data_IF_416463789850
#
_entry.id   IF_416463789850
#
_cell.length_a   1.000
_cell.length_b   1.000
_cell.length_c   1.000
_cell.angle_alpha   90.00
_cell.angle_beta   90.00
_cell.angle_gamma   90.00
#
_symmetry.space_group_name_H-M   'P 1'
#
loop_
_entity.id
_entity.type
_entity.pdbx_description
1 polymer ?
#
# COMPACT_ATOMS: atom_id res chain seq x y z
N UNK A 1 -15.00 17.75 16.25
CA UNK A 1 -15.34 16.54 14.95
C UNK A 1 -15.51 16.79 13.99
N UNK A 2 -14.96 16.45 12.69
CA UNK A 2 -15.36 16.80 11.61
C UNK A 2 -16.89 16.29 10.90
N UNK A 3 -18.13 17.43 11.01
CA UNK A 3 -19.56 16.91 10.80
C UNK A 3 -19.71 15.98 10.03
N UNK A 4 -19.89 14.38 9.56
CA UNK A 4 -19.96 14.13 8.91
C UNK A 4 -20.94 14.57 7.35
N UNK A 5 -20.10 14.30 6.37
CA UNK A 5 -19.99 15.17 5.12
C UNK A 5 -22.06 14.16 4.40
N UNK A 6 -22.09 14.92 3.84
CA UNK A 6 -23.58 14.86 3.45
C UNK A 6 -23.44 14.01 1.92
N UNK A 7 -24.31 13.18 2.18
CA UNK A 7 -23.77 11.19 1.31
C UNK A 7 -23.88 11.87 -0.17
N UNK A 8 -23.89 13.24 -0.73
CA UNK A 8 -24.69 13.40 -2.11
C UNK A 8 -23.92 14.54 -2.56
N UNK A 9 -22.43 14.91 -1.46
CA UNK A 9 -22.14 15.77 -2.15
C UNK A 9 -20.55 15.61 -2.68
N UNK A 10 -19.61 16.01 -3.64
CA UNK A 10 -18.30 16.11 -4.51
C UNK A 10 -17.22 16.07 -3.32
N UNK A 11 -16.05 15.07 -3.61
CA UNK A 11 -15.14 15.42 -2.97
C UNK A 11 -14.54 17.08 -3.00
N UNK A 12 -14.29 17.04 -2.07
CA UNK A 12 -13.87 18.65 -2.37
C UNK A 12 -12.10 18.45 -1.36
N UNK A 13 -11.39 19.64 -1.55
CA UNK A 13 -10.06 19.29 -1.66
C UNK A 13 -9.02 19.21 -0.37
N UNK A 14 -10.63 19.21 0.98
CA UNK A 14 -10.18 19.01 2.48
C UNK A 14 -10.22 17.47 2.39
N UNK A 15 -11.32 16.76 1.67
CA UNK A 15 -11.01 15.29 1.79
C UNK A 15 -10.15 14.94 1.13
N UNK A 16 -9.84 15.28 -0.03
CA UNK A 16 -8.74 14.47 -0.79
C UNK A 16 -6.96 14.77 -0.30
N UNK A 17 -6.90 15.93 1.07
CA UNK A 17 -6.08 16.17 1.65
C UNK A 17 -6.38 15.38 3.00
N UNK A 18 -7.23 14.74 3.44
CA UNK A 18 -7.74 13.96 4.19
C UNK A 18 -7.37 12.67 4.19
N UNK A 19 -7.66 12.03 2.51
CA UNK A 19 -7.66 10.55 2.29
C UNK A 19 -5.80 10.60 1.89
N UNK A 20 -4.92 11.98 0.99
CA UNK A 20 -3.83 11.77 1.12
C UNK A 20 -3.14 11.51 2.14
N UNK A 21 -3.77 11.80 3.61
CA UNK A 21 -2.96 11.70 4.63
C UNK A 21 -2.63 10.34 5.61
N UNK A 22 -4.22 10.10 5.19
CA UNK A 22 -4.52 8.47 5.42
C UNK A 22 -3.22 7.77 4.76
N UNK A 23 -3.55 7.82 3.49
CA UNK A 23 -2.82 7.25 2.71
C UNK A 23 -1.00 7.07 2.88
N UNK A 24 -0.67 7.88 3.44
CA UNK A 24 0.80 8.30 3.45
C UNK A 24 1.12 7.87 5.09
N UNK A 25 -0.23 7.78 6.40
CA UNK A 25 0.12 7.38 7.59
C UNK A 25 -0.12 5.37 7.02
N UNK A 26 -0.40 5.01 6.80
CA UNK A 26 -1.20 3.87 6.01
C UNK A 26 0.16 3.13 5.26
N UNK A 27 0.60 3.62 4.07
CA UNK A 27 1.92 3.40 3.70
C UNK A 27 3.21 3.43 4.35
N UNK A 28 3.33 4.80 5.31
CA UNK A 28 4.70 4.64 6.00
C UNK A 28 5.17 3.35 7.04
N UNK A 29 3.48 3.57 7.96
CA UNK A 29 3.37 2.37 9.06
C UNK A 29 3.46 0.79 8.48
N UNK A 30 3.05 0.92 7.25
CA UNK A 30 3.33 -0.68 6.68
C UNK A 30 4.68 -0.96 5.90
N UNK A 31 5.40 -0.24 5.00
CA UNK A 31 6.82 -0.25 4.59
C UNK A 31 7.79 0.03 6.25
N UNK A 32 7.64 0.50 7.21
CA UNK A 32 8.57 0.68 8.29
C UNK A 32 8.02 -0.96 8.91
N UNK A 33 7.34 -1.46 9.65
CA UNK A 33 6.79 -3.11 9.16
C UNK A 33 7.67 -3.78 9.04
N UNK A 34 7.38 -3.62 7.41
CA UNK A 34 8.21 -4.42 6.68
C UNK A 34 9.44 -4.83 6.02
N UNK A 35 9.89 -3.34 6.30
CA UNK A 35 11.25 -3.06 6.45
C UNK A 35 11.59 -3.84 8.05
N UNK A 36 11.43 -2.93 9.20
CA UNK A 36 11.80 -3.88 10.52
C UNK A 36 12.10 -5.23 10.43
N UNK A 37 10.97 -5.93 9.68
CA UNK A 37 11.04 -7.78 9.64
C UNK A 37 11.49 -8.27 9.07
N UNK A 38 12.32 -7.53 7.67
CA UNK A 38 13.28 -7.86 6.97
C UNK A 38 14.66 -7.48 7.20
N UNK A 39 15.02 -6.52 8.09
CA UNK A 39 15.80 -5.95 7.98
C UNK A 39 16.75 -5.06 7.11
N UNK A 40 15.91 -4.55 6.63
CA UNK A 40 15.94 -3.81 5.22
C UNK A 40 15.73 -2.56 5.54
N UNK A 41 16.53 -1.69 4.39
CA UNK A 41 16.02 0.28 4.64
C UNK A 41 15.23 0.14 3.38
N UNK A 42 13.94 0.71 3.72
CA UNK A 42 13.19 1.05 2.43
C UNK A 42 12.97 2.89 2.20
N UNK A 43 12.85 3.37 1.14
CA UNK A 43 13.06 5.07 1.19
C UNK A 43 12.00 5.21 -0.26
N UNK A 44 10.95 5.38 0.35
CA UNK A 44 9.41 5.89 -0.19
C UNK A 44 9.75 6.87 -0.87
N UNK A 45 8.92 7.01 -2.19
CA UNK A 45 8.44 8.44 -2.36
C UNK A 45 7.34 9.16 -1.76
N UNK A 46 7.06 10.38 -1.94
CA UNK A 46 5.37 10.48 -1.69
C UNK A 46 4.66 9.96 -2.46
N UNK A 47 3.10 9.73 -1.69
CA UNK A 47 2.38 9.04 -2.05
C UNK A 47 1.53 9.90 -3.67
N UNK A 48 1.27 9.10 -4.57
CA UNK A 48 0.20 9.78 -5.43
C UNK A 48 -0.73 9.19 -5.53
N UNK A 49 -2.27 9.99 -5.28
CA UNK A 49 -3.16 9.50 -5.51
C UNK A 49 -4.09 9.58 -6.93
N UNK A 50 -4.91 8.71 -7.15
CA UNK A 50 -5.52 8.56 -8.14
C UNK A 50 -7.30 7.88 -7.61
N UNK A 51 -8.38 9.06 -8.40
CA UNK A 51 -9.62 8.21 -8.03
C UNK A 51 -10.66 7.91 -9.42
N UNK A 52 -10.34 6.69 -9.57
CA UNK A 52 -10.83 6.30 -11.01
C UNK A 52 -11.25 4.97 -10.98
N UNK A 53 -11.97 4.31 -11.95
CA UNK A 53 -12.36 2.63 -12.42
C UNK A 53 -10.65 2.26 -12.06
N UNK A 54 -11.16 0.46 -11.21
CA UNK A 54 -9.59 -0.12 -10.54
C UNK A 54 -9.29 -0.55 -11.39
N UNK A 55 -9.99 -0.74 -12.68
CA UNK A 55 -8.96 -1.20 -14.01
C UNK A 55 -8.05 -0.03 -14.67
N UNK A 56 -8.28 1.16 -14.58
CA UNK A 56 -7.86 2.26 -14.94
C UNK A 56 -6.29 2.79 -14.19
N UNK A 57 -6.59 2.87 -12.81
CA UNK A 57 -5.57 2.75 -11.72
C UNK A 57 -4.44 1.52 -12.19
N UNK A 58 -4.57 0.08 -11.67
CA UNK A 58 -3.85 -0.54 -12.37
C UNK A 58 -2.85 -0.69 -13.51
N UNK A 59 -4.22 -0.32 -14.73
CA UNK A 59 -3.35 -0.21 -16.23
C UNK A 59 -2.20 1.30 -15.71
N UNK A 60 -2.38 2.18 -15.16
CA UNK A 60 -1.52 3.22 -14.96
C UNK A 60 -0.11 3.04 -14.01
N UNK A 61 -0.08 2.12 -13.09
CA UNK A 61 0.33 0.88 -12.24
C UNK A 61 2.04 0.88 -13.19
N UNK A 62 0.91 0.04 -14.18
CA UNK A 62 1.63 -1.41 -14.66
C UNK A 62 2.67 -0.39 -15.92
N UNK A 63 1.66 0.79 -16.51
CA UNK A 63 2.62 1.68 -17.41
C UNK A 63 3.73 2.28 -17.16
N UNK A 64 3.78 2.83 -15.74
CA UNK A 64 4.24 3.42 -15.20
C UNK A 64 5.99 2.82 -14.81
N UNK A 65 6.05 2.12 -14.80
CA UNK A 65 6.98 0.58 -14.35
C UNK A 65 7.65 0.58 -15.56
N UNK A 66 7.45 0.74 -16.59
CA UNK A 66 8.52 1.15 -18.05
C UNK A 66 9.58 -0.10 -17.70
N UNK A 67 9.01 -1.61 -17.86
CA UNK A 67 9.45 -2.71 -17.38
C UNK A 67 10.47 -3.14 -18.50
N UNK A 68 11.54 -3.53 -19.21
CA UNK A 68 12.50 -4.57 -19.10
C UNK A 68 12.46 -5.52 -18.26
N UNK A 69 11.85 -6.33 -17.36
CA UNK A 69 11.21 -7.02 -16.32
C UNK A 69 9.95 -7.47 -16.60
N UNK A 70 9.77 -8.78 -16.61
CA UNK A 70 8.38 -9.53 -16.45
C UNK A 70 7.43 -9.19 -14.72
N UNK A 71 7.17 -8.64 -15.22
CA UNK A 71 6.39 -8.44 -13.61
C UNK A 71 4.93 -9.48 -13.45
N UNK A 72 5.29 -10.68 -13.16
CA UNK A 72 4.32 -11.56 -12.60
C UNK A 72 3.96 -12.17 -11.65
N UNK A 73 4.17 -11.29 -10.79
CA UNK A 73 3.98 -11.81 -9.41
C UNK A 73 3.45 -10.33 -8.49
N UNK A 74 2.16 -10.50 -7.47
CA UNK A 74 1.57 -9.42 -6.70
C UNK A 74 1.95 -10.13 -5.76
N UNK A 75 2.06 -9.38 -4.72
CA UNK A 75 1.90 -9.30 -3.11
C UNK A 75 0.66 -8.56 -2.83
N UNK A 76 -0.39 -9.35 -2.14
CA UNK A 76 -1.35 -8.59 -1.54
C UNK A 76 -1.96 -8.48 -0.40
N UNK A 77 -1.44 -7.50 0.44
CA UNK A 77 -2.21 -7.48 2.01
C UNK A 77 -3.32 -6.75 2.16
N UNK A 78 -4.28 -7.59 2.64
CA UNK A 78 -5.75 -7.25 3.16
C UNK A 78 -5.63 -7.07 4.86
N UNK A 79 -5.45 -5.69 5.03
CA UNK A 79 -6.02 -5.54 6.47
C UNK A 79 -7.76 -5.41 6.73
N UNK A 80 -8.00 -5.85 7.49
CA UNK A 80 -8.90 -5.62 8.58
C UNK A 80 -9.20 -4.21 9.38
N UNK A 81 -9.74 -3.07 9.48
CA UNK A 81 -9.88 -2.38 10.49
C UNK A 81 -10.43 -1.87 10.93
N UNK A 82 -11.01 -2.18 12.60
CA UNK A 82 -12.26 -2.05 13.18
C UNK A 82 -12.35 -0.96 14.50
N UNK A 83 -12.97 -0.12 14.47
CA UNK A 83 -13.34 1.25 14.83
C UNK A 83 -14.88 0.63 15.67
N UNK A 84 -14.91 1.77 16.34
CA UNK A 84 -16.31 1.78 17.14
C UNK A 84 -17.56 1.85 16.53
N UNK A 85 -17.44 2.59 15.35
CA UNK A 85 -18.70 2.75 14.67
C UNK A 85 -18.17 2.15 12.79
N UNK A 86 -17.27 1.92 12.87
CA UNK A 86 -16.80 1.55 11.14
C UNK A 86 -15.71 0.52 11.34
N UNK A 87 -16.19 -0.79 10.36
CA UNK A 87 -15.79 -1.60 9.64
C UNK A 87 -14.86 -1.42 8.53
N UNK A 88 -13.83 -1.33 8.20
CA UNK A 88 -13.11 -0.92 6.80
C UNK A 88 -11.96 -1.94 6.38
N UNK A 89 -11.98 -2.75 5.61
CA UNK A 89 -11.36 -3.31 4.58
C UNK A 89 -10.50 -2.52 3.89
N UNK A 90 -9.06 -2.70 4.04
CA UNK A 90 -8.29 -2.22 3.34
C UNK A 90 -7.08 -3.41 2.46
N UNK A 91 -6.73 -2.77 1.26
CA UNK A 91 -5.66 -3.57 0.22
C UNK A 91 -4.58 -2.66 0.10
N UNK A 92 -3.24 -3.57 0.69
CA UNK A 92 -2.19 -3.17 -0.34
C UNK A 92 -1.52 -3.93 -1.39
N UNK A 93 -1.38 -3.25 -2.33
CA UNK A 93 -0.75 -4.34 -3.12
C UNK A 93 0.93 -3.73 -3.34
N UNK A 94 1.45 -4.44 -3.70
CA UNK A 94 3.16 -4.46 -3.99
C UNK A 94 3.10 -5.44 -4.98
N UNK A 95 4.15 -4.49 -6.54
CA UNK A 95 4.82 -5.05 -7.39
C UNK A 95 5.79 -5.01 -7.86
N UNK A 96 6.77 -5.94 -6.65
CA UNK A 96 8.03 -5.92 -6.75
C UNK A 96 8.46 -6.56 -8.12
N UNK A 97 9.94 -6.18 -8.44
CA UNK A 97 10.66 -7.14 -9.37
C UNK A 97 11.10 -8.30 -8.84
N UNK A 98 11.62 -9.35 -10.15
CA UNK A 98 11.46 -10.43 -9.46
C UNK A 98 12.74 -10.98 -8.43
N UNK A 99 13.56 -10.10 -8.95
CA UNK A 99 15.03 -9.79 -7.86
C UNK A 99 14.10 -9.20 -6.58
N UNK A 100 13.68 -8.37 -6.41
CA UNK A 100 12.94 -7.89 -5.02
C UNK A 100 12.45 -8.50 -4.18
N UNK A 101 11.11 -9.83 -4.95
CA UNK A 101 11.09 -10.91 -4.35
C UNK A 101 11.59 -11.95 -3.79
N UNK A 102 12.58 -12.66 -4.37
CA UNK A 102 13.35 -12.98 -4.22
C UNK A 102 14.48 -13.11 -2.82
N UNK A 103 14.52 -11.80 -2.65
CA UNK A 103 14.93 -11.06 -1.62
C UNK A 103 14.60 -10.84 -0.63
N UNK A 104 13.30 -10.80 -0.63
CA UNK A 104 12.26 -10.52 0.20
C UNK A 104 11.76 -12.28 0.53
N UNK A 105 11.73 -12.79 0.15
CA UNK A 105 11.53 -14.34 0.47
C UNK A 105 12.55 -15.12 1.28
N UNK A 106 13.81 -14.58 0.83
CA UNK A 106 15.04 -15.45 1.53
C UNK A 106 15.50 -14.57 3.01
N UNK A 107 14.98 -13.69 3.43
CA UNK A 107 14.97 -12.50 4.33
C UNK A 107 13.87 -13.47 5.34
N UNK A 108 12.83 -13.62 4.68
CA UNK A 108 11.84 -13.81 5.45
C UNK A 108 12.14 -15.27 5.91
N UNK A 109 12.34 -16.20 5.32
CA UNK A 109 13.34 -17.64 5.45
C UNK A 109 14.10 -17.50 6.71
N UNK A 110 14.88 -16.80 7.01
CA UNK A 110 15.97 -16.24 7.33
C UNK A 110 15.35 -15.71 9.42
N UNK A 111 14.58 -15.24 9.22
CA UNK A 111 13.78 -14.43 10.55
C UNK A 111 13.01 -15.74 10.94
N UNK A 112 12.40 -16.36 9.50
CA UNK A 112 11.26 -17.42 10.71
C UNK A 112 12.46 -18.82 11.18
N UNK A 113 13.52 -19.05 10.55
CA UNK A 113 14.54 -20.06 11.48
C UNK A 113 15.17 -19.25 12.80
N UNK A 114 14.93 -18.08 13.35
CA UNK A 114 15.69 -17.45 14.27
C UNK A 114 14.71 -17.14 15.56
N UNK A 115 13.36 -17.40 14.95
CA UNK A 115 12.03 -18.08 16.23
C UNK A 115 11.78 -19.24 16.20
N UNK A 116 12.62 -20.48 15.86
CA UNK A 116 12.45 -21.56 16.38
C UNK A 116 13.63 -22.15 17.88
#
# INVERSE_FOLDING_TARGET
MLAAPDEDREINEMDMSMLHEIGNIMTSSYLDSFANLLSIMLIPSPPSMVIDMPHAVIQSVIADQELDEELDQVLLFKTDMHCAEFDLEAGLLLLPSKSLLHEFLDRFRKVRMNHE
#
